data_IF_738555898036
#
_entry.id   IF_738555898036
#
_cell.length_a   1.000
_cell.length_b   1.000
_cell.length_c   1.000
_cell.angle_alpha   90.00
_cell.angle_beta   90.00
_cell.angle_gamma   90.00
#
_symmetry.space_group_name_H-M   'P 1'
#
loop_
_entity.id
_entity.type
_entity.pdbx_description
1 polymer ?
#
# COMPACT_ATOMS: atom_id res chain seq x y z
N UNK A 1 4.03 9.05 -1.59
CA UNK A 1 3.59 9.07 -0.29
C UNK A 1 4.63 7.73 0.03
N UNK A 2 5.26 8.09 1.48
CA UNK A 2 6.09 7.33 2.03
C UNK A 2 5.68 6.99 3.69
N UNK A 3 5.27 5.65 4.46
CA UNK A 3 4.95 5.74 5.33
C UNK A 3 6.05 4.18 6.56
N UNK A 4 6.34 4.47 7.25
CA UNK A 4 7.39 3.82 7.91
C UNK A 4 6.88 2.93 8.98
N UNK A 5 6.68 1.71 9.19
CA UNK A 5 6.39 1.11 10.51
C UNK A 5 4.49 0.85 10.44
N UNK A 6 4.08 1.02 9.87
CA UNK A 6 2.65 0.95 9.69
C UNK A 6 2.15 -0.69 9.85
N UNK A 7 1.01 -0.76 10.35
CA UNK A 7 0.77 -2.48 10.77
C UNK A 7 -0.56 -2.29 10.31
N UNK A 8 -0.53 -3.79 9.00
CA UNK A 8 -1.55 -3.91 8.44
C UNK A 8 -2.44 -5.40 9.38
N UNK A 9 -3.76 -5.32 9.31
CA UNK A 9 -4.23 -6.33 10.43
C UNK A 9 -5.21 -7.25 8.75
N UNK A 10 -5.24 -6.46 7.73
CA UNK A 10 -6.24 -6.94 6.58
C UNK A 10 -5.33 -7.95 5.33
N UNK A 11 -5.54 -8.89 4.88
CA UNK A 11 -5.11 -10.00 3.86
C UNK A 11 -5.26 -8.62 2.98
N UNK A 12 -5.61 -7.15 3.17
CA UNK A 12 -5.62 -6.51 1.44
C UNK A 12 -5.96 -5.31 1.42
N UNK A 13 -5.23 -4.55 1.03
CA UNK A 13 -5.37 -3.16 1.10
C UNK A 13 -5.41 -2.10 -0.29
N UNK A 14 -6.03 -0.88 -0.13
CA UNK A 14 -5.90 0.13 -1.16
C UNK A 14 -5.87 1.46 -1.22
N UNK A 15 -4.62 2.13 -1.93
CA UNK A 15 -4.40 3.41 -1.59
C UNK A 15 -5.52 4.39 -2.42
N UNK A 16 -5.87 5.28 -1.01
CA UNK A 16 -7.54 6.16 -1.72
C UNK A 16 -6.47 7.52 -1.57
N UNK A 17 -7.37 8.71 -2.00
CA UNK A 17 -6.53 10.20 -2.40
C UNK A 17 -7.68 10.95 -1.57
N UNK A 18 -7.36 11.22 -0.02
CA UNK A 18 -8.41 12.41 0.38
C UNK A 18 -9.81 11.37 1.14
N UNK A 19 -9.43 9.90 1.78
CA UNK A 19 -10.42 9.22 2.35
C UNK A 19 -11.77 8.97 1.27
N UNK A 20 -11.22 9.31 0.09
CA UNK A 20 -12.52 9.03 -1.48
C UNK A 20 -12.10 8.01 -2.01
N UNK A 21 -13.09 7.00 -2.31
CA UNK A 21 -12.85 6.24 -3.67
C UNK A 21 -12.76 6.21 -5.06
N UNK A 22 -13.09 7.87 -5.43
CA UNK A 22 -13.05 8.54 -6.80
C UNK A 22 -11.69 8.30 -7.25
N UNK A 23 -10.71 8.50 -6.18
CA UNK A 23 -9.23 7.91 -6.51
C UNK A 23 -8.52 7.28 -5.35
N UNK A 24 -8.62 5.89 -6.12
CA UNK A 24 -7.95 4.88 -5.51
C UNK A 24 -6.89 4.10 -6.01
N UNK A 25 -5.74 3.71 -5.72
CA UNK A 25 -5.01 2.72 -6.61
C UNK A 25 -4.84 1.18 -5.92
N UNK A 26 -5.63 0.58 -6.67
CA UNK A 26 -5.50 -1.05 -6.91
C UNK A 26 -4.97 -2.07 -7.86
N UNK A 27 -4.83 -3.42 -7.53
CA UNK A 27 -4.15 -3.99 -8.73
C UNK A 27 -3.46 -4.86 -7.95
N UNK A 28 -2.03 -4.87 -8.57
CA UNK A 28 -1.07 -4.99 -7.74
C UNK A 28 0.22 -4.64 -8.33
N UNK A 29 1.31 -5.21 -6.98
CA UNK A 29 2.28 -4.22 -6.26
C UNK A 29 3.10 -3.32 -7.46
N UNK A 30 3.26 -4.10 -8.58
CA UNK A 30 3.98 -3.33 -9.49
C UNK A 30 3.52 -2.88 -10.89
N UNK A 31 1.66 -2.93 -10.71
CA UNK A 31 0.71 -2.20 -11.65
C UNK A 31 -0.69 -2.10 -11.24
N UNK A 32 -0.41 -0.60 -10.42
CA UNK A 32 -1.48 0.23 -10.09
C UNK A 32 -2.67 0.98 -11.03
N UNK A 33 -3.45 1.02 -10.80
CA UNK A 33 -4.65 2.05 -11.49
C UNK A 33 -5.94 2.42 -10.56
N UNK A 34 -5.98 3.79 -10.95
CA UNK A 34 -7.01 4.20 -11.02
C UNK A 34 -8.76 4.15 -11.35
N UNK A 35 -8.59 3.13 -12.17
CA UNK A 35 -9.24 2.22 -12.65
C UNK A 35 -10.50 1.69 -12.44
N UNK A 36 -10.76 1.32 -11.49
CA UNK A 36 -11.13 0.47 -10.31
C UNK A 36 -10.69 -1.02 -10.35
N UNK A 37 -9.31 -0.83 -9.91
CA UNK A 37 -8.52 -1.85 -9.92
C UNK A 37 -8.57 -2.51 -8.49
N UNK A 38 -8.48 -4.10 -8.60
CA UNK A 38 -8.72 -4.65 -7.70
C UNK A 38 -8.11 -4.50 -6.29
N UNK A 39 -7.96 -4.95 -4.91
CA UNK A 39 -7.29 -4.83 -3.82
C UNK A 39 -6.11 -5.63 -3.49
N UNK A 40 -4.99 -4.64 -3.53
CA UNK A 40 -3.32 -5.41 -3.37
C UNK A 40 -3.66 -6.38 -2.11
N UNK A 41 -3.36 -7.80 -2.56
CA UNK A 41 -3.18 -8.71 -1.79
C UNK A 41 -1.99 -8.70 -0.41
N UNK A 42 -2.15 -8.54 0.67
CA UNK A 42 -0.93 -8.42 1.73
C UNK A 42 -1.20 -9.63 2.55
N UNK A 43 -0.55 -10.10 3.42
CA UNK A 43 0.09 -10.54 4.39
C UNK A 43 -0.67 -9.79 5.73
N UNK A 44 -0.69 -9.97 6.98
CA UNK A 44 -0.94 -8.98 7.91
C UNK A 44 0.68 -9.36 8.74
N UNK A 45 0.70 -7.72 8.89
CA UNK A 45 2.11 -7.13 9.40
C UNK A 45 2.51 -6.12 9.61
N UNK A 46 3.65 -5.71 9.81
CA UNK A 46 4.15 -3.57 9.95
C UNK A 46 5.13 -4.25 8.93
N UNK A 47 4.83 -2.57 7.78
CA UNK A 47 5.82 -2.63 6.64
C UNK A 47 5.92 -1.40 6.97
N UNK A 48 6.82 -0.89 6.02
CA UNK A 48 7.39 0.18 5.15
C UNK A 48 7.17 0.30 3.88
N UNK A 49 5.89 1.44 3.51
CA UNK A 49 4.75 1.68 2.23
C UNK A 49 5.52 2.52 1.52
N UNK A 50 5.50 2.55 0.35
CA UNK A 50 5.59 3.35 -0.79
C UNK A 50 4.55 3.56 -1.45
N UNK A 51 3.99 4.58 -1.97
CA UNK A 51 3.04 4.78 -3.24
C UNK A 51 4.02 5.64 -3.95
N UNK A 52 4.32 5.37 -5.46
CA UNK A 52 4.56 5.61 -6.68
C UNK A 52 3.17 6.14 -7.45
N UNK A 53 2.52 6.98 -7.58
CA UNK A 53 1.43 7.35 -8.46
C UNK A 53 1.89 8.10 -9.24
N UNK A 54 1.36 8.17 -10.84
CA UNK A 54 1.46 8.88 -11.59
C UNK A 54 0.46 9.70 -12.33
N UNK A 55 0.71 10.64 -13.30
CA UNK A 55 -0.35 11.57 -13.62
C UNK A 55 -1.57 11.22 -14.22
N UNK A 56 -1.11 10.08 -14.87
CA UNK A 56 -1.75 8.92 -15.95
C UNK A 56 -2.62 8.24 -14.93
N UNK A 57 -3.03 7.96 -13.84
CA UNK A 57 -4.01 7.10 -12.49
C UNK A 57 -3.18 6.04 -12.50
N UNK A 58 -1.83 5.33 -13.00
CA UNK A 58 -1.00 4.13 -13.22
C UNK A 58 -0.23 4.61 -12.01
N UNK A 59 -0.17 3.16 -11.19
CA UNK A 59 1.10 3.76 -9.91
C UNK A 59 1.82 1.96 -9.84
N UNK A 60 2.65 2.11 -9.19
CA UNK A 60 3.18 0.80 -8.26
C UNK A 60 3.51 0.98 -7.00
N UNK A 61 3.27 -0.09 -5.83
CA UNK A 61 3.93 0.37 -4.16
C UNK A 61 5.18 -0.69 -4.37
N UNK A 62 5.37 -0.22 -2.92
CA UNK A 62 6.52 -1.18 -2.25
C UNK A 62 6.29 -1.35 -0.78
N UNK A 63 6.16 -2.63 0.01
CA UNK A 63 5.78 -2.71 0.55
C UNK A 63 6.84 -3.58 1.11
N UNK A 64 7.48 -3.09 2.03
CA UNK A 64 8.79 -4.09 2.62
C UNK A 64 8.53 -4.46 4.44
N UNK A 65 8.83 -5.83 4.56
CA UNK A 65 8.07 -6.38 6.14
C UNK A 65 9.35 -5.63 7.02
N UNK A 66 9.00 -4.84 7.78
CA UNK A 66 9.81 -4.39 8.75
C UNK A 66 9.66 -5.58 9.94
N UNK A 67 10.98 -6.27 9.91
CA UNK A 67 11.37 -7.25 11.28
C UNK A 67 10.72 -6.69 12.43
N UNK A 68 9.72 -7.30 13.00
CA UNK A 68 9.86 -6.71 14.63
C UNK A 68 10.81 -6.67 15.14
N UNK A 69 10.52 -5.23 15.81
CA UNK A 69 11.79 -4.84 16.46
C UNK A 69 12.15 -5.91 17.60
N UNK A 70 13.43 -5.73 17.53
CA UNK A 70 14.29 -6.39 18.34
C UNK A 70 14.02 -5.64 19.90
N UNK A 71 13.31 -5.92 20.49
CA UNK A 71 13.33 -4.93 21.71
C UNK A 71 14.15 -5.94 22.42
N UNK A 72 15.54 -5.77 22.49
CA UNK A 72 16.02 -6.32 23.63
C UNK A 72 15.87 -4.80 24.84
N UNK A 73 15.31 -5.58 25.71
CA UNK A 73 15.30 -5.08 27.28
C UNK A 73 15.13 -6.40 28.29
#
# INVERSE_FOLDING_TARGET
>A
MDLHGFTLTNEAIKFRANNDWKISWGGTVNSLTTDNGDNIAVTAGTYNIKLYAWADGKGKCELTPVAPSKHNN
#
